data_IF_641338482887
#
_entry.id   IF_641338482887
#
_cell.length_a   1.000
_cell.length_b   1.000
_cell.length_c   1.000
_cell.angle_alpha   90.00
_cell.angle_beta   90.00
_cell.angle_gamma   90.00
#
_symmetry.space_group_name_H-M   'P 1'
#
loop_
_entity.id
_entity.type
_entity.pdbx_description
1 polymer ?
#
# COMPACT_ATOMS: atom_id res chain seq x y z
N UNK A 1 13.98 -14.53 7.85
CA UNK A 1 13.07 -14.23 8.48
C UNK A 1 13.55 -12.98 9.45
N UNK A 2 13.22 -11.89 9.55
CA UNK A 2 13.10 -10.62 9.59
C UNK A 2 13.16 -10.50 11.41
N UNK A 3 14.34 -9.90 12.28
CA UNK A 3 14.97 -10.01 13.61
C UNK A 3 13.18 -9.23 14.23
N UNK A 4 12.58 -9.50 15.09
CA UNK A 4 11.58 -8.73 15.70
C UNK A 4 12.52 -7.80 16.87
N UNK A 5 11.92 -6.64 17.03
CA UNK A 5 12.19 -5.10 17.82
C UNK A 5 11.79 -6.02 19.72
N UNK A 6 12.57 -5.58 20.28
CA UNK A 6 12.56 -5.60 21.30
C UNK A 6 10.81 -5.27 22.18
N UNK A 7 10.33 -6.46 22.77
CA UNK A 7 9.40 -5.70 23.74
C UNK A 7 9.34 -4.62 24.75
N UNK A 8 8.51 -3.18 23.77
CA UNK A 8 8.66 -2.59 25.30
C UNK A 8 7.92 -2.34 26.32
N UNK A 9 8.12 -2.74 27.31
CA UNK A 9 7.16 -2.48 28.85
C UNK A 9 7.06 -1.25 29.18
N UNK A 10 5.48 -0.79 29.98
CA UNK A 10 5.41 0.48 30.43
C UNK A 10 6.47 1.18 31.11
N UNK A 11 7.62 0.14 32.09
CA UNK A 11 8.58 0.73 32.44
C UNK A 11 9.65 1.39 31.66
N UNK A 12 10.06 1.11 30.73
CA UNK A 12 10.83 1.20 29.53
C UNK A 12 10.42 2.50 28.76
N UNK A 13 8.79 3.14 28.08
CA UNK A 13 8.70 3.91 28.20
C UNK A 13 8.76 5.13 28.79
N UNK A 14 8.28 5.02 30.51
CA UNK A 14 8.52 5.75 31.38
C UNK A 14 10.34 6.23 31.48
N UNK A 15 11.00 5.41 31.26
CA UNK A 15 12.37 5.84 31.39
C UNK A 15 12.54 6.31 29.86
N UNK A 16 12.07 6.84 28.78
CA UNK A 16 12.30 6.81 27.62
C UNK A 16 11.35 8.23 27.56
N UNK A 17 10.69 8.71 28.32
CA UNK A 17 10.22 9.86 28.75
C UNK A 17 11.16 10.96 29.09
N UNK A 18 12.24 10.52 30.26
CA UNK A 18 13.22 11.17 30.43
C UNK A 18 14.36 11.22 29.23
N UNK A 19 14.57 10.15 28.81
CA UNK A 19 15.49 10.21 28.16
C UNK A 19 15.39 11.14 26.86
N UNK A 20 14.37 11.50 26.03
CA UNK A 20 14.10 11.96 24.77
C UNK A 20 13.92 13.63 25.04
N UNK A 21 14.11 13.70 26.37
CA UNK A 21 14.07 15.36 26.86
C UNK A 21 15.63 15.40 26.99
N UNK A 22 16.66 14.66 26.63
CA UNK A 22 17.69 15.11 26.49
C UNK A 22 18.45 15.39 24.75
N UNK A 23 18.81 16.33 24.43
CA UNK A 23 19.07 17.12 23.14
C UNK A 23 19.68 16.12 22.27
N UNK A 24 20.28 15.40 22.44
CA UNK A 24 21.03 14.66 21.56
C UNK A 24 20.54 13.43 21.10
N UNK A 25 19.66 12.65 22.47
CA UNK A 25 18.85 11.71 22.31
C UNK A 25 17.53 12.17 20.89
N UNK A 26 17.28 13.31 21.47
CA UNK A 26 15.69 13.57 20.70
C UNK A 26 16.21 13.52 19.30
N UNK A 27 17.38 14.55 18.93
CA UNK A 27 17.75 14.73 17.71
C UNK A 27 18.35 13.33 16.73
N UNK A 28 19.00 11.95 17.52
CA UNK A 28 18.93 10.94 17.14
C UNK A 28 17.73 10.62 17.02
N UNK A 29 16.27 10.68 17.24
CA UNK A 29 15.09 9.87 17.53
C UNK A 29 14.16 10.68 16.63
N UNK A 30 14.57 12.34 16.33
CA UNK A 30 14.01 12.75 15.29
C UNK A 30 14.28 12.31 13.70
N UNK A 31 16.10 11.90 13.27
CA UNK A 31 16.46 11.56 12.42
C UNK A 31 15.92 10.03 12.04
N UNK A 32 15.82 9.20 13.21
CA UNK A 32 15.45 8.23 12.73
C UNK A 32 13.85 7.35 12.38
N UNK A 33 12.96 8.20 13.03
CA UNK A 33 11.71 8.96 12.69
C UNK A 33 11.67 9.42 11.25
N UNK A 34 12.24 9.95 10.66
CA UNK A 34 12.26 10.72 9.51
C UNK A 34 12.19 9.59 8.70
N UNK A 35 13.31 8.53 8.26
CA UNK A 35 13.47 7.39 7.89
C UNK A 35 11.95 6.52 8.05
N UNK A 36 11.68 6.66 9.36
CA UNK A 36 11.13 5.82 10.04
C UNK A 36 12.24 4.58 10.03
N UNK A 37 13.00 4.16 9.98
CA UNK A 37 13.73 3.17 10.26
C UNK A 37 13.61 2.16 11.14
N UNK A 38 13.45 0.69 10.68
CA UNK A 38 13.19 -0.60 11.60
C UNK A 38 13.80 -0.98 12.35
N UNK A 39 13.90 -1.47 13.83
CA UNK A 39 14.97 -1.79 14.42
C UNK A 39 16.18 -2.51 14.46
N UNK A 40 16.31 -3.43 13.17
CA UNK A 40 17.59 -3.67 12.52
C UNK A 40 18.59 -2.69 12.49
N UNK A 41 18.01 -1.53 11.54
CA UNK A 41 19.27 -0.67 11.50
C UNK A 41 19.36 0.57 12.62
N UNK A 42 18.37 0.52 13.58
CA UNK A 42 18.40 1.14 14.61
C UNK A 42 18.95 0.75 16.02
N UNK A 43 19.12 -0.52 16.07
CA UNK A 43 20.04 -1.12 17.19
C UNK A 43 21.77 -0.92 16.93
N UNK A 44 21.97 -0.51 15.72
CA UNK A 44 23.45 -0.23 14.93
C UNK A 44 24.20 0.92 15.19
N UNK A 45 23.08 1.88 15.56
CA UNK A 45 23.32 3.27 15.65
C UNK A 45 24.41 3.35 16.54
N UNK A 46 25.29 4.86 16.24
CA UNK A 46 26.02 5.10 17.01
C UNK A 46 25.36 5.85 18.16
N UNK A 47 25.66 5.45 19.70
CA UNK A 47 24.97 5.98 20.67
C UNK A 47 25.38 6.58 21.15
N UNK A 48 24.76 8.04 22.12
CA UNK A 48 25.30 8.65 23.20
C UNK A 48 25.50 7.66 24.24
N UNK A 49 26.46 8.59 25.10
CA UNK A 49 27.16 7.96 26.07
C UNK A 49 25.96 7.68 27.58
N UNK A 50 26.00 6.20 27.50
CA UNK A 50 25.49 5.76 28.53
C UNK A 50 24.21 5.39 28.37
N UNK A 51 23.87 5.60 26.74
CA UNK A 51 22.58 4.97 26.31
C UNK A 51 22.17 3.91 25.53
N UNK A 52 21.52 3.05 25.69
CA UNK A 52 21.80 1.22 25.38
C UNK A 52 20.44 1.37 23.91
N UNK A 53 20.78 0.46 22.67
CA UNK A 53 20.07 0.56 21.92
C UNK A 53 18.94 0.14 22.16
N UNK A 54 18.62 -0.57 23.37
CA UNK A 54 16.52 -0.59 24.06
C UNK A 54 16.43 0.53 23.87
N UNK A 55 17.00 1.16 24.94
CA UNK A 55 16.16 2.53 25.42
C UNK A 55 16.05 3.34 24.21
N UNK A 56 17.03 3.60 23.37
CA UNK A 56 17.10 4.43 21.83
C UNK A 56 15.96 3.64 20.93
N UNK A 57 15.32 2.27 21.58
CA UNK A 57 14.25 2.39 20.20
C UNK A 57 13.13 2.43 21.41
N UNK A 58 13.15 2.45 22.43
CA UNK A 58 11.83 2.90 23.26
C UNK A 58 11.63 4.23 23.21
N UNK A 59 12.51 5.15 23.14
CA UNK A 59 12.33 6.37 22.53
C UNK A 59 12.08 6.48 21.33
N UNK A 60 12.04 5.75 20.57
CA UNK A 60 11.90 6.18 18.89
C UNK A 60 10.23 5.42 19.27
N UNK A 61 9.71 4.65 19.77
CA UNK A 61 8.64 4.07 19.47
C UNK A 61 7.49 4.87 20.66
N UNK A 62 7.82 5.37 21.82
CA UNK A 62 7.32 6.95 22.71
C UNK A 62 6.85 7.55 21.29
N UNK A 63 7.96 7.99 20.52
CA UNK A 63 7.35 9.48 19.86
C UNK A 63 6.74 9.17 19.10
N UNK A 64 6.78 7.50 18.35
CA UNK A 64 6.13 7.22 17.29
C UNK A 64 4.22 7.06 17.84
N UNK A 65 4.00 6.44 18.63
CA UNK A 65 3.03 6.70 19.86
C UNK A 65 1.95 7.97 19.94
N UNK A 66 3.09 9.06 19.92
CA UNK A 66 3.13 10.50 20.40
C UNK A 66 1.79 11.06 19.06
N UNK A 67 2.65 10.29 17.94
CA UNK A 67 2.34 10.81 16.32
C UNK A 67 1.49 9.73 16.01
N UNK A 68 0.79 9.32 16.70
CA UNK A 68 0.26 8.12 16.16
C UNK A 68 -1.42 8.65 16.12
N UNK A 69 -1.57 9.07 14.28
CA UNK A 69 -2.91 9.66 13.76
C UNK A 69 -4.40 8.50 13.29
N UNK A 70 -3.74 7.36 13.41
CA UNK A 70 -4.64 6.44 12.81
C UNK A 70 -4.55 5.03 13.63
N UNK A 71 -6.05 4.56 13.61
CA UNK A 71 -5.79 3.18 14.22
C UNK A 71 -7.16 2.72 13.71
N UNK A 72 -6.58 0.97 13.11
CA UNK A 72 -7.77 0.63 12.75
C UNK A 72 -7.87 -0.68 13.33
N UNK A 73 -9.21 -0.68 14.64
CA UNK A 73 -9.00 -0.57 15.91
C UNK A 73 -9.43 -2.81 15.53
N UNK A 74 -10.29 -2.96 14.51
CA UNK A 74 -10.61 -4.81 14.16
C UNK A 74 -9.46 -5.48 13.95
N UNK A 75 -8.15 -4.59 14.00
CA UNK A 75 -6.92 -5.49 13.47
C UNK A 75 -5.47 -5.04 14.02
N UNK A 76 -5.46 -4.10 15.12
CA UNK A 76 -4.63 -3.65 15.50
C UNK A 76 -3.60 -2.69 14.97
N UNK A 77 -4.29 -2.49 13.79
CA UNK A 77 -3.25 -1.90 12.86
C UNK A 77 -3.16 -0.32 13.35
N UNK A 78 -2.00 0.19 13.31
CA UNK A 78 -2.03 1.80 13.67
C UNK A 78 -1.08 2.50 12.58
N UNK A 79 -1.27 4.01 12.56
CA UNK A 79 0.02 4.64 11.86
C UNK A 79 -0.16 6.19 11.93
N UNK A 80 1.29 6.24 12.93
CA UNK A 80 2.01 7.64 12.91
C UNK A 80 2.70 8.14 12.36
N UNK A 81 2.42 9.67 11.71
CA UNK A 81 2.33 10.54 10.72
C UNK A 81 3.54 11.31 11.19
N UNK A 82 4.73 11.46 10.75
CA UNK A 82 5.52 12.06 10.73
C UNK A 82 5.93 13.10 10.22
N UNK A 83 6.35 14.41 10.70
CA UNK A 83 6.68 15.46 9.69
C UNK A 83 7.32 15.24 8.64
N UNK A 84 8.19 14.60 8.20
CA UNK A 84 8.83 14.19 6.78
C UNK A 84 7.54 13.49 5.66
N UNK A 85 6.45 12.95 6.65
CA UNK A 85 5.74 12.29 5.75
C UNK A 85 4.36 13.29 4.95
N UNK A 86 3.72 14.50 6.25
CA UNK A 86 3.22 15.69 6.04
C UNK A 86 3.63 16.53 5.01
N UNK A 87 5.33 16.80 4.92
CA UNK A 87 5.90 17.38 4.18
C UNK A 87 5.60 16.63 2.33
N UNK A 88 5.85 15.58 2.43
CA UNK A 88 5.86 14.88 1.08
C UNK A 88 4.27 14.99 0.61
N UNK A 89 3.51 15.02 1.50
CA UNK A 89 2.05 15.16 1.38
C UNK A 89 1.39 16.16 0.49
N UNK A 90 2.20 17.58 1.27
CA UNK A 90 2.46 19.03 0.64
C UNK A 90 2.82 18.62 -0.67
N UNK A 91 4.00 18.92 -0.99
CA UNK A 91 4.74 18.33 -1.83
C UNK A 91 3.92 17.99 -2.80
N UNK A 92 3.37 16.56 -2.94
CA UNK A 92 2.23 15.92 -3.41
C UNK A 92 1.29 16.47 -3.91
N UNK A 93 0.60 17.46 -3.27
CA UNK A 93 -0.55 18.22 -3.29
C UNK A 93 -0.46 19.68 -4.02
N UNK A 94 0.90 20.23 -3.99
CA UNK A 94 1.43 21.37 -4.78
C UNK A 94 1.84 21.00 -6.25
N UNK A 95 2.44 19.47 -6.38
CA UNK A 95 2.15 19.17 -8.12
C UNK A 95 1.26 18.03 -8.64
N UNK A 96 0.63 17.71 -8.14
CA UNK A 96 0.08 16.15 -8.02
C UNK A 96 -1.46 16.57 -8.34
N UNK A 97 -1.73 17.83 -7.20
CA UNK A 97 -3.10 17.98 -6.98
C UNK A 97 -4.08 18.91 -7.96
N UNK A 98 -5.12 19.31 -7.30
CA UNK A 98 -5.60 20.73 -7.95
C UNK A 98 -5.75 20.56 -9.25
N UNK A 99 -6.94 21.65 -9.61
CA UNK A 99 -7.41 21.72 -11.54
C UNK A 99 -6.52 23.02 -12.32
N UNK A 100 -5.38 23.32 -11.56
CA UNK A 100 -4.25 24.41 -12.37
C UNK A 100 -3.38 23.89 -12.88
N UNK A 101 -2.58 22.51 -13.17
CA UNK A 101 -1.70 21.69 -13.49
C UNK A 101 -1.87 20.97 -14.89
N UNK A 102 -3.49 20.35 -15.22
CA UNK A 102 -3.32 19.47 -16.19
C UNK A 102 -3.52 19.76 -17.34
N UNK A 103 -3.27 21.18 -17.49
CA UNK A 103 -3.26 21.95 -19.45
C UNK A 103 -1.92 22.34 -19.65
N UNK A 104 -1.06 22.88 -18.30
CA UNK A 104 0.25 23.39 -18.41
C UNK A 104 1.67 22.16 -18.63
N UNK A 105 1.44 21.15 -17.79
CA UNK A 105 2.08 19.59 -17.36
C UNK A 105 2.30 18.54 -19.14
N UNK A 106 1.15 18.56 -19.60
CA UNK A 106 0.91 17.92 -20.47
C UNK A 106 0.44 17.85 -22.08
N UNK A 107 0.62 18.45 -22.94
CA UNK A 107 0.22 19.36 -24.00
C UNK A 107 -1.55 18.32 -24.62
N UNK A 108 -2.41 18.98 -24.57
CA UNK A 108 -3.40 18.43 -25.20
C UNK A 108 -3.53 17.82 -26.03
N UNK A 109 -2.59 17.46 -26.89
CA UNK A 109 -2.41 16.51 -28.59
C UNK A 109 -1.95 15.10 -28.27
N UNK A 110 -1.53 14.97 -26.92
CA UNK A 110 -0.53 13.56 -26.50
C UNK A 110 -1.34 13.50 -25.09
N UNK A 111 -2.42 14.38 -24.46
CA UNK A 111 -2.96 13.55 -23.05
C UNK A 111 -3.22 12.22 -23.53
N UNK A 112 -3.85 11.76 -24.12
CA UNK A 112 -4.46 10.71 -24.91
C UNK A 112 -3.66 9.37 -24.68
N UNK A 113 -2.76 9.70 -25.38
CA UNK A 113 -1.34 8.98 -25.88
C UNK A 113 -0.36 8.49 -24.74
N UNK A 114 -0.67 9.50 -24.09
CA UNK A 114 0.12 9.42 -22.87
C UNK A 114 -0.52 8.65 -21.11
N UNK A 115 -1.53 9.04 -21.52
CA UNK A 115 -2.44 8.43 -20.57
C UNK A 115 -3.07 7.01 -21.25
N UNK A 116 -3.17 6.38 -22.34
CA UNK A 116 -3.52 4.68 -22.23
C UNK A 116 -2.29 4.75 -22.58
N UNK A 117 -0.58 5.22 -22.71
CA UNK A 117 0.93 4.21 -22.25
C UNK A 117 0.57 4.17 -21.08
N UNK A 118 0.54 5.28 -20.00
CA UNK A 118 0.41 4.89 -18.27
C UNK A 118 -0.54 4.01 -17.72
N UNK A 119 -1.12 3.81 -18.37
CA UNK A 119 -2.37 2.56 -18.11
C UNK A 119 -1.80 0.77 -18.33
N UNK A 120 -1.04 1.08 -20.08
CA UNK A 120 -0.68 -0.05 -19.76
C UNK A 120 0.49 -0.66 -19.32
N UNK A 121 1.39 0.59 -18.53
CA UNK A 121 2.77 0.13 -17.51
C UNK A 121 2.10 -0.40 -16.24
N UNK A 122 1.06 0.31 -16.04
CA UNK A 122 0.67 -0.06 -14.91
C UNK A 122 0.03 -1.37 -14.54
N UNK A 123 -0.97 -1.22 -15.86
CA UNK A 123 -1.07 -2.92 -16.01
C UNK A 123 -0.36 -4.09 -15.97
N UNK A 124 1.02 -3.76 -16.63
CA UNK A 124 2.14 -4.61 -17.12
C UNK A 124 2.94 -4.85 -15.61
N UNK A 125 3.31 -4.25 -15.24
CA UNK A 125 3.89 -3.71 -13.74
C UNK A 125 3.21 -4.59 -12.92
N UNK A 126 1.96 -3.76 -12.31
CA UNK A 126 1.38 -4.65 -11.18
C UNK A 126 1.30 -6.03 -11.79
N UNK A 127 0.71 -6.82 -12.72
CA UNK A 127 0.67 -7.92 -13.12
C UNK A 127 2.22 -8.66 -13.00
N UNK A 128 3.17 -8.16 -13.51
CA UNK A 128 4.80 -8.82 -13.10
C UNK A 128 5.07 -9.04 -11.86
N UNK A 129 4.20 -8.02 -11.13
CA UNK A 129 4.03 -8.49 -9.79
C UNK A 129 3.82 -9.77 -9.14
N UNK A 130 2.94 -10.18 -9.88
CA UNK A 130 2.25 -11.14 -9.58
C UNK A 130 2.61 -12.46 -10.06
N UNK A 131 3.88 -12.14 -10.49
CA UNK A 131 4.42 -13.51 -11.33
C UNK A 131 3.64 -13.64 -13.06
N UNK A 132 3.51 -12.49 -13.33
CA UNK A 132 3.01 -12.62 -15.14
C UNK A 132 4.69 -12.65 -16.09
N UNK A 133 4.60 -13.66 -16.86
CA UNK A 133 6.32 -13.55 -17.23
C UNK A 133 6.53 -13.09 -18.79
N UNK A 134 5.08 -12.39 -19.07
CA UNK A 134 5.43 -11.68 -20.45
C UNK A 134 5.90 -10.38 -20.51
N UNK A 135 6.61 -10.10 -21.79
CA UNK A 135 7.47 -9.63 -21.89
C UNK A 135 6.58 -8.29 -22.32
N UNK A 136 8.02 -6.72 -21.61
CA UNK A 136 6.59 -5.85 -21.35
C UNK A 136 6.66 -5.18 -22.84
N UNK A 137 7.51 -5.38 -24.07
CA UNK A 137 7.15 -5.28 -25.72
C UNK A 137 5.94 -6.05 -26.09
N UNK A 138 5.76 -7.18 -25.88
CA UNK A 138 4.83 -8.55 -26.13
C UNK A 138 3.48 -7.94 -25.61
N UNK A 139 3.41 -7.30 -24.66
CA UNK A 139 2.40 -6.99 -23.50
C UNK A 139 1.63 -5.76 -24.52
N UNK A 140 2.71 -4.64 -24.20
CA UNK A 140 2.01 -3.74 -24.83
C UNK A 140 1.79 -3.77 -26.24
N UNK A 141 2.01 -4.72 -27.37
CA UNK A 141 1.79 -4.97 -28.37
C UNK A 141 0.52 -5.43 -28.79
N UNK A 142 0.19 -6.52 -27.30
CA UNK A 142 -1.13 -7.39 -27.35
C UNK A 142 -2.19 -6.37 -27.13
N UNK A 143 -2.45 -5.61 -26.00
CA UNK A 143 -2.18 -4.41 -25.66
C UNK A 143 -3.38 -2.91 -26.29
N UNK A 144 -2.26 -2.73 -27.48
CA UNK A 144 -2.60 -1.77 -28.65
C UNK A 144 -3.03 -2.01 -29.87
N UNK A 145 -2.61 -3.30 -30.10
CA UNK A 145 -3.37 -3.89 -31.51
C UNK A 145 -4.56 -4.96 -30.48
N UNK A 146 -5.45 -5.14 -29.55
CA UNK A 146 -6.39 -5.44 -29.18
C UNK A 146 -6.49 -6.96 -29.76
N UNK A 147 -5.07 -7.44 -29.69
CA UNK A 147 -4.80 -8.91 -29.58
C UNK A 147 -5.50 -9.80 -28.20
N UNK A 148 -6.48 -10.99 -28.40
CA UNK A 148 -6.84 -11.96 -27.38
C UNK A 148 -5.50 -12.61 -26.64
N UNK A 149 -5.93 -12.37 -25.16
CA UNK A 149 -4.50 -12.70 -24.51
C UNK A 149 -4.35 -14.74 -24.96
N UNK A 150 -3.10 -14.92 -25.00
CA UNK A 150 -2.80 -16.38 -25.28
C UNK A 150 -2.38 -17.51 -24.00
N UNK A 151 -1.80 -16.38 -23.54
CA UNK A 151 -1.42 -17.00 -22.08
C UNK A 151 -2.15 -16.51 -20.71
N UNK A 152 -2.25 -17.67 -19.17
CA UNK A 152 -2.44 -16.92 -18.05
C UNK A 152 -1.62 -15.31 -18.08
N UNK A 153 -0.71 -15.43 -18.01
CA UNK A 153 0.08 -14.45 -18.14
C UNK A 153 -0.19 -12.88 -18.89
N UNK A 154 -0.82 -12.97 -19.99
CA UNK A 154 -1.20 -12.19 -20.83
C UNK A 154 -2.59 -11.87 -20.63
N UNK A 155 -3.28 -12.64 -20.19
CA UNK A 155 -4.69 -12.86 -19.67
C UNK A 155 -4.94 -11.20 -18.25
N UNK A 156 -3.56 -12.42 -17.16
CA UNK A 156 -3.21 -11.37 -16.14
C UNK A 156 -3.22 -9.46 -16.42
N UNK A 157 -2.83 -9.60 -17.52
CA UNK A 157 -2.17 -8.33 -18.19
C UNK A 157 -3.58 -7.09 -18.61
N UNK A 158 -4.27 -8.14 -18.98
CA UNK A 158 -4.96 -7.50 -19.92
C UNK A 158 -6.51 -7.53 -18.68
N UNK A 159 -6.42 -8.05 -17.92
CA UNK A 159 -7.70 -7.84 -16.67
C UNK A 159 -7.35 -6.45 -16.12
N UNK A 160 -6.30 -6.58 -15.54
CA UNK A 160 -5.29 -5.48 -15.19
C UNK A 160 -5.73 -4.00 -15.94
N UNK A 161 -5.36 -4.92 -16.87
CA UNK A 161 -5.66 -3.21 -17.92
C UNK A 161 -6.91 -2.72 -18.05
N UNK A 162 -7.79 -3.85 -18.45
CA UNK A 162 -9.51 -3.62 -18.26
C UNK A 162 -9.68 -3.11 -17.17
N UNK A 163 -9.62 -3.78 -15.54
CA UNK A 163 -9.72 -2.94 -14.39
C UNK A 163 -9.45 -1.69 -14.32
N UNK A 164 -7.88 -1.26 -14.69
CA UNK A 164 -7.55 0.34 -14.15
C UNK A 164 -8.14 1.38 -15.47
N UNK A 165 -8.62 0.89 -16.21
CA UNK A 165 -9.76 1.26 -17.06
C UNK A 165 -11.57 1.80 -16.48
N UNK A 166 -11.68 0.64 -16.15
CA UNK A 166 -12.98 0.57 -16.10
C UNK A 166 -13.02 1.77 -14.70
N UNK A 167 -11.94 1.72 -13.30
CA UNK A 167 -12.09 2.51 -12.20
C UNK A 167 -11.90 3.59 -12.59
N UNK A 168 -10.70 4.03 -13.72
CA UNK A 168 -10.74 5.49 -14.44
C UNK A 168 -12.38 6.19 -14.74
N UNK A 169 -12.78 5.35 -15.17
CA UNK A 169 -13.85 6.02 -16.00
C UNK A 169 -15.12 6.11 -14.73
N UNK A 170 -14.93 4.87 -13.97
CA UNK A 170 -15.98 5.02 -12.64
C UNK A 170 -15.70 5.92 -11.56
N UNK A 171 -14.47 6.67 -11.62
CA UNK A 171 -13.99 7.26 -10.63
C UNK A 171 -14.84 8.16 -9.35
N UNK A 172 -15.54 8.54 -9.71
CA UNK A 172 -16.70 9.41 -8.94
C UNK A 172 -17.50 8.42 -8.02
N UNK A 173 -17.98 7.48 -8.38
CA UNK A 173 -18.60 6.39 -7.84
C UNK A 173 -18.07 5.84 -6.28
N UNK A 174 -18.96 5.47 -5.52
CA UNK A 174 -19.01 4.88 -4.35
C UNK A 174 -18.25 3.63 -4.62
N UNK A 175 -17.21 3.28 -3.15
CA UNK A 175 -17.08 2.16 -3.17
C UNK A 175 -18.07 1.06 -2.46
N UNK A 176 -18.72 -0.19 -2.86
CA UNK A 176 -19.44 -0.92 -2.36
C UNK A 176 -18.97 -1.95 -2.34
N UNK A 177 -19.32 -2.98 -1.76
CA UNK A 177 -18.93 -4.42 -1.41
C UNK A 177 -19.55 -5.04 -3.21
N UNK A 178 -20.57 -4.83 -3.97
CA UNK A 178 -20.68 -5.21 -4.74
C UNK A 178 -19.62 -4.74 -5.78
N UNK A 179 -19.47 -3.83 -5.85
CA UNK A 179 -18.44 -3.19 -6.85
C UNK A 179 -16.48 -3.51 -6.39
N UNK A 180 -16.42 -3.99 -5.31
CA UNK A 180 -15.36 -4.31 -5.24
C UNK A 180 -15.60 -5.87 -5.51
N UNK A 181 -16.08 -6.89 -5.58
CA UNK A 181 -16.35 -8.15 -6.23
C UNK A 181 -16.21 -8.08 -7.34
N UNK A 182 -17.05 -7.22 -8.13
CA UNK A 182 -17.13 -6.70 -9.64
C UNK A 182 -15.27 -6.52 -9.81
N UNK A 183 -14.75 -5.78 -9.34
CA UNK A 183 -13.73 -5.21 -9.76
C UNK A 183 -12.84 -6.43 -9.70
N UNK A 184 -13.02 -7.26 -8.28
CA UNK A 184 -11.86 -8.52 -8.82
C UNK A 184 -11.95 -9.35 -9.52
N UNK A 185 -13.83 -9.50 -10.08
CA UNK A 185 -13.98 -10.41 -11.23
C UNK A 185 -13.13 -10.26 -12.61
N UNK A 186 -13.18 -8.99 -13.15
CA UNK A 186 -12.56 -8.27 -14.11
C UNK A 186 -11.05 -8.39 -13.50
N UNK A 187 -10.13 -8.07 -12.80
CA UNK A 187 -9.26 -8.35 -12.10
C UNK A 187 -8.52 -10.05 -12.55
N UNK A 188 -9.62 -11.26 -12.20
CA UNK A 188 -9.30 -12.48 -11.93
C UNK A 188 -9.91 -13.77 -13.26
N UNK A 189 -10.60 -13.05 -14.02
CA UNK A 189 -11.17 -13.52 -15.40
C UNK A 189 -10.01 -14.55 -15.60
N UNK A 190 -10.81 -15.93 -16.06
CA UNK A 190 -9.78 -16.82 -16.67
C UNK A 190 -8.34 -16.97 -16.42
N UNK A 191 -7.92 -16.23 -14.79
CA UNK A 191 -6.69 -16.40 -14.21
C UNK A 191 -6.61 -17.44 -12.85
N UNK A 192 -7.53 -18.00 -12.83
CA UNK A 192 -7.76 -18.41 -10.98
C UNK A 192 -8.15 -20.09 -11.98
N UNK A 193 -7.56 -21.17 -11.01
CA UNK A 193 -7.71 -21.99 -11.14
C UNK A 193 -8.92 -22.95 -10.80
N UNK A 194 -9.74 -21.81 -9.83
CA UNK A 194 -11.30 -22.27 -9.95
C UNK A 194 -12.10 -21.30 -10.05
N UNK A 195 -12.69 -21.48 -11.29
CA UNK A 195 -14.02 -19.93 -11.83
C UNK A 195 -14.67 -19.67 -10.92
N UNK A 196 -15.16 -20.59 -9.79
CA UNK A 196 -15.98 -20.02 -8.53
C UNK A 196 -15.68 -18.97 -7.82
N UNK A 197 -14.45 -19.00 -7.91
CA UNK A 197 -13.40 -18.22 -7.02
C UNK A 197 -13.36 -16.69 -7.47
N UNK A 198 -13.90 -16.19 -8.74
CA UNK A 198 -13.99 -15.22 -9.57
C UNK A 198 -15.18 -14.33 -8.59
N UNK A 199 -14.89 -12.81 -8.60
CA UNK A 199 -15.26 -12.36 -7.82
C UNK A 199 -16.07 -12.62 -6.43
N UNK A 200 -15.54 -13.06 -5.94
CA UNK A 200 -16.03 -14.06 -4.60
C UNK A 200 -14.63 -14.33 -3.29
N UNK A 201 -15.35 -13.42 -2.05
CA UNK A 201 -14.39 -13.16 -1.10
C UNK A 201 -14.16 -14.94 -0.94
N UNK A 202 -12.57 -15.01 -0.21
CA UNK A 202 -12.20 -16.73 0.51
C UNK A 202 -13.39 -16.84 1.48
N UNK A 203 -13.30 -18.39 1.67
CA UNK A 203 -14.51 -18.88 2.06
C UNK A 203 -13.33 -19.57 3.76
N UNK A 204 -12.21 -19.95 3.71
CA UNK A 204 -11.22 -20.54 4.68
C UNK A 204 -10.22 -20.07 5.15
N UNK A 205 -9.23 -20.60 5.80
CA UNK A 205 -8.28 -19.69 5.89
C UNK A 205 -7.10 -20.36 5.46
N UNK A 206 -7.06 -20.88 4.23
CA UNK A 206 -5.89 -21.97 3.92
C UNK A 206 -5.54 -20.80 3.08
N UNK A 207 -5.58 -20.08 2.47
CA UNK A 207 -4.68 -18.65 1.85
C UNK A 207 -3.49 -17.93 2.83
N UNK A 208 -2.75 -18.05 2.21
CA UNK A 208 -0.95 -17.75 2.92
C UNK A 208 -0.10 -16.84 2.02
N UNK A 209 0.73 -16.21 2.16
CA UNK A 209 1.60 -15.35 1.47
C UNK A 209 2.76 -16.16 1.64
N UNK A 210 3.36 -16.75 0.09
CA UNK A 210 4.77 -17.21 0.43
C UNK A 210 5.65 -16.42 -0.68
N UNK A 211 7.17 -16.61 0.05
CA UNK A 211 8.22 -16.26 -0.48
C UNK A 211 8.27 -17.06 -1.85
N UNK A 212 8.30 -16.03 -2.98
CA UNK A 212 8.63 -17.10 -4.59
C UNK A 212 9.64 -17.54 -4.81
N UNK A 213 10.76 -17.23 -3.97
CA UNK A 213 11.92 -18.37 -3.79
C UNK A 213 12.20 -19.21 -2.94
N UNK A 214 11.91 -18.73 -1.74
CA UNK A 214 11.73 -19.95 -0.55
C UNK A 214 11.01 -20.42 -0.13
N UNK A 215 9.48 -20.20 -0.33
CA UNK A 215 9.01 -21.16 0.19
C UNK A 215 8.22 -21.06 1.20
N UNK A 216 8.75 -20.18 1.67
CA UNK A 216 8.27 -19.56 3.31
C UNK A 216 7.04 -18.65 3.25
N UNK A 217 6.03 -19.45 4.44
CA UNK A 217 5.06 -18.69 4.80
C UNK A 217 5.80 -17.20 5.25
N UNK A 218 5.35 -15.95 4.67
CA UNK A 218 5.83 -14.60 5.19
C UNK A 218 4.74 -13.61 5.70
N UNK A 219 3.65 -14.27 5.14
CA UNK A 219 1.99 -13.62 5.50
C UNK A 219 0.71 -14.53 5.90
N UNK A 220 0.33 -14.46 6.89
CA UNK A 220 -0.70 -15.61 7.04
C UNK A 220 -2.06 -14.54 7.30
N UNK A 221 -3.05 -14.35 6.85
CA UNK A 221 -4.23 -13.15 6.76
C UNK A 221 -5.07 -13.67 8.08
N UNK A 222 -5.50 -12.70 8.25
CA UNK A 222 -6.79 -12.36 9.40
C UNK A 222 -7.64 -14.13 8.79
N UNK A 223 -8.41 -14.75 10.04
CA UNK A 223 -9.44 -15.09 9.49
C UNK A 223 -10.54 -14.49 8.47
N UNK A 224 -10.67 -15.63 7.84
CA UNK A 224 -12.51 -14.92 6.86
C UNK A 224 -13.32 -15.03 7.24
N UNK A 225 -13.50 -15.05 8.60
CA UNK A 225 -14.80 -14.99 9.05
C UNK A 225 -14.96 -13.30 9.50
N UNK A 226 -13.41 -12.47 9.09
CA UNK A 226 -14.09 -10.94 9.78
C UNK A 226 -13.69 -10.26 8.58
N UNK A 227 -13.76 -10.70 7.16
CA UNK A 227 -14.00 -10.21 6.00
C UNK A 227 -15.48 -9.46 5.88
N UNK A 228 -16.47 -10.15 6.10
CA UNK A 228 -17.38 -8.88 5.49
C UNK A 228 -17.47 -7.87 6.54
N UNK A 229 -16.93 -7.55 7.90
CA UNK A 229 -16.71 -6.79 8.92
C UNK A 229 -15.57 -5.68 8.16
N UNK A 230 -14.56 -6.53 7.70
CA UNK A 230 -13.58 -5.45 7.04
C UNK A 230 -14.37 -5.00 5.63
N UNK A 231 -14.62 -5.11 4.76
CA UNK A 231 -15.30 -4.88 3.97
C UNK A 231 -16.71 -3.87 3.70
N UNK A 232 -17.25 -4.02 4.83
CA UNK A 232 -18.02 -2.83 5.43
C UNK A 232 -17.36 -1.71 6.08
N UNK A 233 -16.26 -1.69 6.65
CA UNK A 233 -14.98 -0.62 7.25
C UNK A 233 -14.47 -0.46 6.40
N UNK A 234 -14.10 -0.92 5.00
CA UNK A 234 -13.29 -0.48 3.78
C UNK A 234 -14.29 0.38 3.16
N UNK A 235 -15.17 0.19 2.84
CA UNK A 235 -16.56 0.93 1.81
C UNK A 235 -16.40 2.30 2.60
N UNK A 236 -16.59 2.50 3.79
CA UNK A 236 -16.93 3.28 4.85
C UNK A 236 -15.68 4.30 4.43
N UNK A 237 -14.58 3.49 4.89
CA UNK A 237 -13.11 4.13 4.57
C UNK A 237 -12.87 5.02 3.67
N UNK A 238 -13.08 4.13 2.52
CA UNK A 238 -12.39 4.63 1.36
C UNK A 238 -13.93 5.92 0.59
N UNK A 239 -15.20 5.65 1.35
CA UNK A 239 -16.04 6.62 0.99
C UNK A 239 -15.94 7.96 1.83
N UNK A 240 -15.73 7.66 3.11
CA UNK A 240 -15.79 8.85 3.87
C UNK A 240 -15.20 10.53 3.04
N UNK A 241 -15.62 11.64 2.97
CA UNK A 241 -15.40 12.46 2.92
C UNK A 241 -15.04 13.54 3.97
N UNK A 242 -15.57 13.33 5.11
CA UNK A 242 -15.38 14.20 6.44
C UNK A 242 -15.33 13.32 7.40
N UNK A 243 -14.13 12.77 7.78
CA UNK A 243 -13.58 12.28 8.84
C UNK A 243 -13.29 13.03 10.17
N UNK A 244 -13.86 12.55 11.22
CA UNK A 244 -13.43 13.06 12.50
C UNK A 244 -12.06 13.76 12.85
N UNK A 245 -10.86 12.56 12.12
CA UNK A 245 -9.87 12.91 12.31
C UNK A 245 -9.09 12.97 11.06
N UNK A 246 -8.88 14.00 10.77
CA UNK A 246 -8.16 14.24 9.31
C UNK A 246 -6.94 13.40 9.09
N UNK A 247 -6.97 12.23 7.88
CA UNK A 247 -6.13 12.05 7.41
C UNK A 247 -5.74 12.16 6.01
N UNK A 248 -4.72 12.70 5.52
CA UNK A 248 -4.35 12.72 4.19
C UNK A 248 -4.75 12.13 3.37
N UNK A 249 -5.92 12.33 1.85
CA UNK A 249 -6.19 11.64 1.12
C UNK A 249 -4.70 10.49 0.43
N UNK A 250 -3.66 11.31 0.36
CA UNK A 250 -2.61 10.04 0.00
C UNK A 250 -2.46 9.07 0.77
N UNK A 251 -1.96 9.33 2.16
CA UNK A 251 -1.82 8.40 3.12
C UNK A 251 -3.09 7.40 3.44
N UNK A 252 -4.34 8.13 3.42
CA UNK A 252 -5.37 6.73 3.23
C UNK A 252 -5.61 6.16 2.25
N UNK A 253 -5.22 6.69 0.70
CA UNK A 253 -5.00 5.35 -0.28
C UNK A 253 -4.12 4.56 -0.01
N UNK A 254 -2.92 4.96 0.86
CA UNK A 254 -1.66 4.01 1.15
C UNK A 254 -2.62 3.04 2.40
N UNK A 255 -2.98 3.37 3.18
CA UNK A 255 -3.92 2.24 4.33
C UNK A 255 -4.77 2.12 3.69
N UNK A 256 -5.75 2.04 2.36
CA UNK A 256 -6.65 0.98 1.91
C UNK A 256 -5.87 0.01 1.58
N UNK A 257 -4.73 0.53 0.21
CA UNK A 257 -3.66 -0.56 -0.51
C UNK A 257 -3.49 -1.60 0.34
N UNK A 258 -2.38 -1.09 1.78
CA UNK A 258 -2.25 -1.90 2.73
C UNK A 258 -3.06 -3.13 3.01
N UNK A 259 -4.52 -2.42 3.70
CA UNK A 259 -5.48 -3.14 4.44
C UNK A 259 -6.16 -4.25 3.47
N UNK A 260 -5.90 -4.23 2.22
CA UNK A 260 -6.50 -5.06 1.06
C UNK A 260 -5.54 -5.78 0.96
N UNK A 261 -4.29 -5.62 0.82
CA UNK A 261 -3.06 -6.38 1.02
C UNK A 261 -2.95 -7.54 2.28
N UNK A 262 -3.50 -6.89 3.44
CA UNK A 262 -3.29 -7.48 4.55
C UNK A 262 -4.10 -8.48 5.19
N UNK A 263 -5.31 -7.76 4.64
CA UNK A 263 -6.57 -8.60 5.29
C UNK A 263 -7.09 -10.19 4.55
N UNK A 264 -6.29 -9.94 2.96
CA UNK A 264 -6.24 -10.68 1.86
C UNK A 264 -7.39 -11.55 1.22
N UNK A 265 -8.67 -11.10 1.33
CA UNK A 265 -9.57 -11.21 1.45
C UNK A 265 -10.28 -12.21 0.60
N UNK A 266 -9.24 -12.13 -0.87
CA UNK A 266 -9.76 -13.33 -2.07
C UNK A 266 -9.07 -14.32 -2.04
N UNK A 267 -9.45 -15.60 -3.08
CA UNK A 267 -7.76 -16.41 -2.86
C UNK A 267 -6.79 -15.87 -3.37
N UNK A 268 -6.99 -15.69 -4.68
CA UNK A 268 -5.95 -14.61 -5.53
C UNK A 268 -5.99 -13.31 -5.89
N UNK A 269 -5.42 -12.65 -6.87
CA UNK A 269 -5.58 -11.36 -7.23
C UNK A 269 -5.62 -10.18 -6.05
N UNK A 270 -5.44 -10.29 -5.19
CA UNK A 270 -4.94 -9.26 -3.77
C UNK A 270 -4.32 -8.27 -4.06
N UNK A 271 -3.43 -8.89 -4.43
CA UNK A 271 -2.03 -7.18 -4.42
C UNK A 271 -2.55 -6.56 -6.00
N UNK A 272 -3.18 -7.15 -6.86
CA UNK A 272 -3.42 -6.09 -7.76
C UNK A 272 -4.91 -5.60 -7.33
N UNK A 273 -5.80 -5.94 -7.22
CA UNK A 273 -7.07 -5.59 -6.03
C UNK A 273 -6.88 -4.40 -5.42
N UNK A 274 -5.75 -3.97 -4.40
CA UNK A 274 -5.03 -3.22 -3.71
C UNK A 274 -4.65 -2.26 -4.26
N UNK A 275 -3.90 -2.56 -5.65
CA UNK A 275 -3.40 -1.42 -6.49
C UNK A 275 -4.38 -0.27 -7.04
N UNK A 276 -4.97 -1.73 -8.06
CA UNK A 276 -6.75 -0.78 -8.27
C UNK A 276 -7.34 -0.50 -7.39
N UNK A 277 -7.92 -0.34 -6.35
CA UNK A 277 -8.17 0.10 -5.28
C UNK A 277 -7.70 1.47 -4.81
N UNK A 278 -6.18 1.85 -4.56
CA UNK A 278 -5.23 2.74 -4.44
C UNK A 278 -5.60 4.06 -5.37
N UNK A 279 -5.14 3.29 -7.07
CA UNK A 279 -5.40 4.25 -8.13
C UNK A 279 -6.80 4.61 -8.15
N UNK A 280 -7.89 4.06 -7.41
CA UNK A 280 -9.20 4.61 -7.99
C UNK A 280 -9.36 5.50 -6.89
N UNK A 281 -8.79 5.41 -5.64
CA UNK A 281 -8.79 6.07 -4.52
C UNK A 281 -8.30 7.56 -4.61
N UNK A 282 -7.15 7.39 -5.61
CA UNK A 282 -6.12 8.82 -6.02
C UNK A 282 -7.31 9.68 -6.45
N UNK A 283 -7.79 9.10 -7.43
CA UNK A 283 -8.36 9.44 -8.84
C UNK A 283 -9.83 10.03 -8.20
N UNK A 284 -10.83 9.41 -7.26
CA UNK A 284 -11.33 10.13 -6.85
C UNK A 284 -11.60 11.33 -5.93
N UNK A 285 -10.25 11.40 -5.22
CA UNK A 285 -9.98 12.55 -4.46
C UNK A 285 -9.12 13.36 -5.55
N UNK A 286 -8.88 13.72 -6.61
CA UNK A 286 -8.48 14.55 -7.37
C UNK A 286 -7.28 14.54 -7.88
N UNK A 287 -6.48 13.86 -7.53
CA UNK A 287 -4.80 13.67 -7.88
C UNK A 287 -4.97 12.90 -9.19
N UNK A 288 -5.04 14.05 -10.16
CA UNK A 288 -5.55 13.47 -11.69
C UNK A 288 -4.18 13.07 -12.17
N UNK A 289 -2.88 13.58 -11.87
CA UNK A 289 -1.56 13.25 -12.57
C UNK A 289 -1.33 11.63 -11.97
N UNK A 290 -2.21 11.12 -11.47
CA UNK A 290 -1.94 9.40 -11.08
C UNK A 290 -2.71 8.66 -12.76
N UNK A 291 -3.47 9.33 -12.87
CA UNK A 291 -3.96 8.89 -14.35
C UNK A 291 -2.60 8.42 -15.64
N UNK A 292 -1.15 9.24 -15.73
CA UNK A 292 -0.45 9.85 -15.81
C UNK A 292 1.07 8.87 -15.47
N UNK A 293 0.73 8.38 -14.28
CA UNK A 293 1.31 7.51 -13.63
C UNK A 293 1.22 6.35 -13.50
N UNK A 294 2.49 5.14 -13.25
CA UNK A 294 2.59 3.86 -13.01
C UNK A 294 3.59 3.65 -12.02
N UNK A 295 2.13 3.53 -10.65
CA UNK A 295 2.94 3.36 -9.63
C UNK A 295 3.65 1.93 -9.38
N UNK A 296 2.98 1.03 -9.56
CA UNK A 296 3.64 -0.51 -9.71
C UNK A 296 4.75 -0.63 -10.48
N UNK A 297 5.09 0.25 -11.81
CA UNK A 297 6.38 0.60 -11.95
C UNK A 297 7.40 1.07 -11.21
N UNK A 298 7.19 1.85 -10.48
CA UNK A 298 7.88 2.50 -9.59
C UNK A 298 8.17 1.19 -8.31
N UNK A 299 7.44 1.13 -7.29
CA UNK A 299 7.37 0.05 -6.54
C UNK A 299 8.13 -1.70 -7.30
N UNK A 300 7.77 -2.06 -8.41
CA UNK A 300 8.78 -3.06 -8.80
C UNK A 300 10.24 -2.87 -8.97
N UNK A 301 10.56 -1.39 -8.94
CA UNK A 301 12.54 -1.07 -9.09
C UNK A 301 12.48 -0.87 -7.36
N UNK A 302 11.87 -0.95 -6.22
CA UNK A 302 12.28 -1.46 -5.11
C UNK A 302 11.58 -2.27 -4.15
N UNK A 303 11.24 -3.42 -5.08
CA UNK A 303 10.27 -4.51 -4.72
C UNK A 303 10.68 -4.84 -3.30
N UNK A 304 12.15 -4.96 -3.15
CA UNK A 304 12.24 -5.80 -1.89
C UNK A 304 12.24 -4.78 -0.37
N UNK A 305 12.11 -3.23 -0.85
CA UNK A 305 11.85 -2.20 -0.14
C UNK A 305 9.86 -2.27 0.64
N UNK A 306 9.64 -2.65 -0.43
CA UNK A 306 8.45 -2.81 -0.79
C UNK A 306 7.88 -4.02 0.33
N UNK A 307 8.11 -5.22 -0.28
CA UNK A 307 8.13 -6.20 0.60
C UNK A 307 8.46 -6.43 2.46
N UNK A 308 9.50 -5.68 2.18
CA UNK A 308 10.11 -5.20 4.02
C UNK A 308 8.85 -4.82 4.72
N UNK A 309 8.44 -3.61 3.88
CA UNK A 309 7.46 -2.40 4.46
C UNK A 309 6.48 -3.58 5.44
N UNK A 310 6.13 -4.16 4.48
CA UNK A 310 5.01 -5.48 5.23
C UNK A 310 5.49 -6.39 6.19
N UNK A 311 6.50 -6.55 6.34
CA UNK A 311 7.40 -7.75 7.50
C UNK A 311 7.42 -6.53 8.64
N UNK A 312 8.17 -5.09 8.56
CA UNK A 312 8.26 -4.76 9.69
C UNK A 312 7.31 -4.32 9.82
N UNK A 313 6.19 -3.67 9.69
CA UNK A 313 4.18 -3.75 9.65
C UNK A 313 4.55 -4.88 10.87
N UNK A 314 4.25 -5.95 10.18
CA UNK A 314 3.69 -7.48 11.39
C UNK A 314 4.39 -7.38 12.25
N UNK A 315 5.98 -7.25 12.23
CA UNK A 315 7.20 -7.55 12.84
C UNK A 315 7.03 -6.54 14.40
N UNK A 316 6.60 -5.44 14.18
CA UNK A 316 6.30 -4.26 15.14
C UNK A 316 4.55 -4.02 15.31
N UNK A 317 4.56 -4.50 15.66
CA UNK A 317 2.93 -4.99 16.34
C UNK A 317 1.78 -4.24 15.00
N UNK A 318 2.39 -4.50 13.83
CA UNK A 318 1.30 -3.69 13.21
C UNK A 318 0.86 -2.05 13.20
N UNK A 319 2.36 -1.87 13.16
CA UNK A 319 2.95 -0.23 12.63
C UNK A 319 2.86 -0.44 11.34
N UNK A 320 1.99 0.30 10.79
CA UNK A 320 1.95 0.43 9.24
C UNK A 320 2.60 1.97 8.66
N UNK A 321 3.16 2.81 9.42
CA UNK A 321 4.26 3.62 9.46
C UNK A 321 5.43 3.62 8.75
N UNK A 322 5.46 1.96 8.58
CA UNK A 322 7.27 1.37 8.03
C UNK A 322 6.40 1.30 6.43
N UNK A 323 5.06 0.92 6.19
CA UNK A 323 4.51 1.04 4.70
C UNK A 323 4.37 2.58 4.03
N UNK A 324 3.70 3.37 5.07
CA UNK A 324 3.43 4.61 4.64
C UNK A 324 5.19 5.59 4.02
N UNK A 325 5.72 5.32 4.41
CA UNK A 325 7.39 6.01 4.47
C UNK A 325 7.74 5.98 3.48
#
# INVERSE_FOLDING_TARGET
MIESPPDIKDKDLIQAIKLVNKPEVAQLVDKINADYEYWSDVKYKKLPEGLTSTELWSCVKLTRMMQRAFTWSGFGVTASITNRMQRMCHEFDMNFGGSWGASAVIPNENKEQYLISSLMEEAISSSQMEGASTTRKVAKDMLRKQISPRSKSEQMIFNNYQTIRFVTEHKSEALTPELLLHIHSLMTEKTLDNEEDVGRYRTNDEVVVENAITHEIVHTPPSYEIIPSFVAELCRFFNEIEAKVFIHPIIRGIIIHFMVAYVHPFVDGNGRTARALFYWYMLRRGYWLTEYLSISRIISKSKIAYENSFLYTEADKNDMGYFIA
#
